data_IF_172277189691
#
_entry.id   IF_172277189691
#
_cell.length_a   1.000
_cell.length_b   1.000
_cell.length_c   1.000
_cell.angle_alpha   90.00
_cell.angle_beta   90.00
_cell.angle_gamma   90.00
#
_symmetry.space_group_name_H-M   'P 1'
#
loop_
_entity.id
_entity.type
_entity.pdbx_description
1 polymer ?
#
# COMPACT_ATOMS: atom_id res chain seq x y z
N UNK A 1 4.85 4.91 -15.11
CA UNK A 1 4.70 3.77 -14.03
C UNK A 1 4.05 2.60 -13.90
N UNK A 2 4.24 1.47 -13.53
CA UNK A 2 3.58 0.56 -13.33
C UNK A 2 3.03 0.25 -15.00
N UNK A 3 3.68 -0.16 -15.74
CA UNK A 3 3.31 -0.57 -17.11
C UNK A 3 2.85 -2.39 -17.20
N UNK A 4 3.59 -2.84 -15.91
CA UNK A 4 3.32 -4.36 -15.92
C UNK A 4 2.21 -4.39 -14.20
N UNK A 5 1.76 -5.09 -13.79
CA UNK A 5 1.25 -5.28 -12.32
C UNK A 5 1.88 -5.31 -11.72
N UNK A 6 2.16 -4.20 -10.55
CA UNK A 6 3.46 -4.22 -9.78
C UNK A 6 3.75 -5.68 -9.03
N UNK A 7 4.62 -6.15 -8.79
CA UNK A 7 4.98 -7.59 -8.34
C UNK A 7 5.88 -7.43 -7.13
N UNK A 8 5.17 -7.75 -5.94
CA UNK A 8 6.50 -7.57 -4.47
C UNK A 8 5.80 -8.52 -3.42
N UNK A 9 6.27 -7.83 -2.02
CA UNK A 9 5.70 -8.55 -0.82
C UNK A 9 5.48 -7.43 -0.03
N UNK A 10 4.27 -7.53 0.86
CA UNK A 10 3.48 -7.09 2.01
C UNK A 10 3.83 -7.74 3.40
N UNK A 11 4.14 -6.77 4.23
CA UNK A 11 4.31 -7.05 5.72
C UNK A 11 2.45 -7.81 6.16
N UNK A 12 1.45 -7.24 5.68
CA UNK A 12 0.20 -7.10 6.66
C UNK A 12 0.04 -8.60 7.05
N UNK A 13 0.02 -9.39 5.80
CA UNK A 13 -1.03 -10.97 6.02
C UNK A 13 0.29 -12.01 6.54
N UNK A 14 1.25 -11.46 7.01
CA UNK A 14 2.65 -12.29 7.39
C UNK A 14 2.54 -12.14 9.06
N UNK A 15 2.82 -10.31 9.68
CA UNK A 15 3.25 -10.07 10.99
C UNK A 15 2.20 -8.99 11.12
N UNK A 16 1.04 -8.29 10.32
CA UNK A 16 -0.04 -7.49 11.07
C UNK A 16 1.25 -6.30 11.48
N UNK A 17 0.40 -6.13 12.84
CA UNK A 17 1.65 -4.87 13.65
C UNK A 17 2.70 -5.06 13.83
N UNK A 18 3.03 -6.63 13.92
CA UNK A 18 4.12 -6.85 14.94
C UNK A 18 5.44 -6.42 13.65
N UNK A 19 5.92 -5.50 13.42
CA UNK A 19 7.07 -5.49 11.99
C UNK A 19 7.64 -4.71 13.37
N UNK A 20 9.15 -4.73 12.54
CA UNK A 20 10.26 -4.11 12.77
C UNK A 20 11.33 -3.99 11.71
N UNK A 21 12.44 -3.03 11.57
CA UNK A 21 13.69 -2.86 10.54
C UNK A 21 14.55 -4.13 10.46
N UNK A 22 14.62 -4.95 11.28
CA UNK A 22 15.65 -6.30 11.04
C UNK A 22 14.52 -7.30 10.58
N UNK A 23 13.46 -7.71 11.08
CA UNK A 23 12.75 -8.43 9.84
C UNK A 23 12.43 -8.04 8.74
N UNK A 24 11.99 -6.52 7.99
CA UNK A 24 11.89 -6.15 6.78
C UNK A 24 13.45 -5.91 5.95
N UNK A 25 14.49 -5.94 6.70
CA UNK A 25 15.51 -6.06 6.16
C UNK A 25 16.05 -7.24 6.03
N UNK A 26 15.82 -8.38 6.63
CA UNK A 26 15.79 -9.81 6.34
C UNK A 26 14.83 -10.46 5.06
N UNK A 27 13.78 -9.78 5.14
CA UNK A 27 12.65 -9.68 3.84
C UNK A 27 13.79 -9.61 2.60
N UNK A 28 13.95 -8.69 2.74
CA UNK A 28 14.64 -7.61 1.52
C UNK A 28 15.78 -8.87 1.06
N UNK A 29 16.89 -9.34 2.28
CA UNK A 29 17.88 -10.01 1.80
C UNK A 29 17.44 -11.62 0.98
N UNK A 30 15.98 -11.88 1.50
CA UNK A 30 15.03 -13.38 1.47
C UNK A 30 15.03 -12.89 -0.31
N UNK A 31 14.20 -11.78 -0.43
CA UNK A 31 13.87 -11.56 -1.86
C UNK A 31 14.85 -11.81 -2.86
N UNK A 32 16.01 -11.73 -2.34
CA UNK A 32 17.14 -11.44 -3.55
C UNK A 32 17.70 -13.25 -3.85
N UNK A 33 17.95 -13.48 -2.80
CA UNK A 33 18.78 -14.68 -2.07
C UNK A 33 17.94 -15.98 -2.73
N UNK A 34 15.97 -15.93 -2.67
CA UNK A 34 16.01 -17.16 -3.31
C UNK A 34 15.54 -16.81 -4.47
N UNK A 35 15.44 -15.41 -5.31
CA UNK A 35 14.86 -15.78 -6.74
C UNK A 35 14.18 -14.90 -7.08
N UNK A 36 13.39 -14.04 -5.76
CA UNK A 36 11.90 -13.52 -6.15
C UNK A 36 12.13 -12.31 -6.65
N UNK A 37 13.33 -11.40 -6.56
CA UNK A 37 13.91 -10.36 -7.37
C UNK A 37 13.87 -10.83 -9.02
N UNK A 38 14.67 -11.81 -9.05
CA UNK A 38 14.96 -11.96 -10.39
C UNK A 38 13.65 -12.70 -11.28
N UNK A 39 12.37 -13.24 -10.58
CA UNK A 39 10.89 -13.59 -11.33
C UNK A 39 10.62 -12.20 -10.99
N UNK A 40 10.58 -11.30 -11.16
CA UNK A 40 10.10 -10.04 -11.09
C UNK A 40 9.19 -9.38 -10.24
N UNK A 41 9.21 -10.31 -8.76
CA UNK A 41 9.03 -9.56 -7.08
C UNK A 41 9.78 -8.60 -7.08
N UNK A 42 9.92 -6.97 -7.27
CA UNK A 42 10.52 -6.18 -6.84
C UNK A 42 10.05 -5.39 -5.87
N UNK A 43 9.19 -4.95 -5.84
CA UNK A 43 8.47 -4.27 -4.25
C UNK A 43 8.47 -5.22 -2.86
N UNK A 44 9.02 -3.94 -1.77
CA UNK A 44 9.00 -4.45 -0.49
C UNK A 44 7.88 -3.59 0.51
N UNK A 45 6.62 -3.72 0.46
CA UNK A 45 5.84 -3.05 1.19
C UNK A 45 5.90 -3.33 2.65
N UNK A 46 6.25 -2.05 3.53
CA UNK A 46 5.90 -2.12 4.77
C UNK A 46 4.68 -2.13 5.04
N UNK A 47 3.33 -2.33 5.77
CA UNK A 47 2.10 -2.27 6.04
C UNK A 47 2.07 -0.92 6.79
N UNK A 48 0.78 -1.26 7.69
CA UNK A 48 0.10 0.22 9.15
C UNK A 48 1.05 -0.36 10.21
N UNK A 49 1.10 0.56 10.94
CA UNK A 49 2.21 0.05 12.44
C UNK A 49 3.11 0.78 12.18
N UNK A 50 4.02 1.35 11.02
CA UNK A 50 5.59 2.19 11.22
C UNK A 50 5.19 3.40 11.95
N UNK A 51 3.92 3.77 11.54
CA UNK A 51 3.87 5.61 12.46
C UNK A 51 3.43 5.61 13.48
N UNK A 52 3.72 6.26 14.78
CA UNK A 52 3.14 6.30 15.91
C UNK A 52 2.44 7.80 16.21
N UNK A 53 2.59 8.91 15.58
CA UNK A 53 1.88 10.34 15.83
C UNK A 53 2.64 11.38 14.76
N UNK A 54 1.98 12.14 15.25
CA UNK A 54 2.46 13.82 14.39
C UNK A 54 2.77 14.44 15.47
N UNK A 55 4.28 15.18 15.16
CA UNK A 55 4.65 16.64 15.75
C UNK A 55 3.89 17.89 15.96
N UNK A 56 4.20 18.72 16.45
CA UNK A 56 3.84 20.30 16.59
C UNK A 56 3.56 20.78 15.48
N UNK A 57 4.44 20.20 14.33
CA UNK A 57 4.34 20.74 13.13
C UNK A 57 3.35 20.15 11.57
N UNK A 58 3.01 18.84 12.49
CA UNK A 58 2.08 17.47 11.73
C UNK A 58 2.89 16.56 11.20
N UNK A 59 4.22 16.82 11.27
CA UNK A 59 4.85 15.85 10.52
C UNK A 59 5.09 14.37 10.97
N UNK A 60 4.59 13.04 10.14
CA UNK A 60 4.35 12.13 10.86
C UNK A 60 5.69 11.60 11.21
N UNK A 61 5.57 10.89 12.37
CA UNK A 61 6.51 10.06 13.58
C UNK A 61 6.57 8.98 12.79
N UNK A 62 7.73 8.25 13.15
CA UNK A 62 8.55 6.74 12.96
C UNK A 62 8.03 6.22 14.28
N UNK A 63 7.92 5.09 14.47
CA UNK A 63 8.05 4.24 15.72
C UNK A 63 9.36 3.96 16.09
N UNK A 64 10.49 4.80 16.62
CA UNK A 64 11.76 4.17 16.08
C UNK A 64 11.62 3.12 17.22
N UNK A 65 11.50 2.52 18.32
CA UNK A 65 11.35 1.41 18.73
C UNK A 65 11.87 0.11 17.82
N UNK A 66 10.62 0.10 16.84
CA UNK A 66 10.66 -0.58 15.97
C UNK A 66 11.53 -0.07 14.31
N UNK A 67 11.94 0.84 14.03
CA UNK A 67 12.41 1.51 12.73
C UNK A 67 13.69 2.30 13.56
N UNK A 68 14.53 2.14 14.44
CA UNK A 68 15.47 3.03 15.33
C UNK A 68 16.55 3.66 14.30
N UNK A 69 16.77 2.88 12.83
CA UNK A 69 17.26 3.85 12.21
C UNK A 69 16.55 4.91 11.29
N UNK A 70 15.33 4.88 11.34
CA UNK A 70 14.09 5.38 10.77
C UNK A 70 13.89 4.66 9.27
N UNK A 71 12.39 5.40 8.70
CA UNK A 71 12.27 4.85 7.33
C UNK A 71 13.66 5.37 6.19
N UNK A 72 14.02 6.30 5.93
CA UNK A 72 14.86 6.38 4.79
C UNK A 72 16.07 6.01 4.55
N UNK A 73 16.99 5.50 6.03
CA UNK A 73 17.97 4.24 6.02
C UNK A 73 17.55 3.17 5.46
N UNK A 74 15.81 2.51 5.89
CA UNK A 74 15.46 1.40 5.46
C UNK A 74 15.11 1.38 3.80
N UNK A 75 14.47 2.54 3.47
CA UNK A 75 14.62 2.54 2.01
C UNK A 75 15.91 2.43 1.20
N UNK A 76 17.08 3.59 1.62
CA UNK A 76 18.21 3.04 1.41
C UNK A 76 18.48 1.77 1.15
N UNK A 77 18.78 1.12 2.30
CA UNK A 77 19.03 -0.63 2.23
C UNK A 77 18.32 -1.23 1.03
N UNK A 78 16.76 -1.44 1.12
CA UNK A 78 15.93 -2.37 0.21
C UNK A 78 16.48 -1.55 -1.15
N UNK A 79 16.90 -0.43 -1.58
CA UNK A 79 17.49 -0.11 -2.68
C UNK A 79 18.83 -0.66 -3.05
N UNK A 80 19.26 -0.92 -1.90
CA UNK A 80 20.75 -1.30 -2.60
C UNK A 80 20.77 -2.72 -2.82
N UNK A 81 19.58 -3.56 -2.27
CA UNK A 81 19.47 -4.69 -2.82
C UNK A 81 19.10 -4.83 -4.11
N UNK A 82 18.78 -3.55 -4.74
CA UNK A 82 18.12 -3.41 -6.41
C UNK A 82 16.20 -3.61 -6.28
N UNK A 83 16.10 -3.67 -4.80
CA UNK A 83 14.13 -3.44 -4.22
C UNK A 83 13.80 -1.91 -4.62
N UNK A 84 12.45 -2.50 -4.93
CA UNK A 84 11.85 -0.85 -4.64
C UNK A 84 10.98 -0.76 -3.25
N UNK A 85 11.20 0.03 -2.54
CA UNK A 85 10.15 0.46 -1.28
C UNK A 85 8.94 1.15 -1.29
N UNK A 86 7.78 0.37 -0.61
CA UNK A 86 6.80 0.85 -0.48
C UNK A 86 6.12 0.59 1.27
N UNK A 87 5.30 2.31 0.85
CA UNK A 87 5.13 2.34 2.10
C UNK A 87 3.84 2.31 2.58
N UNK A 88 2.93 2.25 3.84
CA UNK A 88 0.90 2.51 3.90
C UNK A 88 0.54 3.54 4.23
N UNK A 89 -0.19 4.14 3.82
CA UNK A 89 -1.39 4.91 4.79
C UNK A 89 -2.58 5.11 4.69
N UNK A 90 -3.64 5.96 5.27
CA UNK A 90 -4.88 6.15 4.83
C UNK A 90 -5.13 7.46 4.80
N UNK A 91 -6.60 7.34 3.86
CA UNK A 91 -7.04 8.84 3.34
C UNK A 91 -7.83 9.44 4.41
N UNK A 92 -8.20 8.34 5.85
CA UNK A 92 -8.75 8.89 6.73
C UNK A 92 -7.78 9.86 7.72
N UNK A 93 -9.08 10.04 9.23
CA UNK A 93 -8.11 10.56 10.00
C UNK A 93 -7.06 9.27 11.03
N UNK A 94 -7.46 7.81 10.54
CA UNK A 94 -6.90 7.31 11.13
C UNK A 94 -6.52 6.10 10.30
N UNK A 95 -5.34 5.37 10.64
CA UNK A 95 -5.40 4.20 9.48
C UNK A 95 -6.41 2.92 10.21
N UNK A 96 -6.26 1.90 9.85
CA UNK A 96 -7.32 0.44 10.08
C UNK A 96 -6.96 0.23 11.39
N UNK A 97 -5.52 0.67 11.74
CA UNK A 97 -4.58 -0.03 13.27
C UNK A 97 -4.78 0.89 14.09
N UNK A 98 -5.67 1.93 13.81
CA UNK A 98 -5.79 3.46 14.61
C UNK A 98 -4.48 4.24 14.74
N UNK A 99 -3.47 4.02 13.80
CA UNK A 99 -2.67 5.05 13.48
C UNK A 99 -3.02 6.33 12.78
N UNK A 100 -1.77 7.01 12.53
CA UNK A 100 -2.03 8.83 11.88
C UNK A 100 -2.63 8.38 10.23
N UNK A 101 -3.56 8.82 10.09
CA UNK A 101 -3.85 9.15 8.69
C UNK A 101 -3.45 10.02 8.35
N UNK A 102 -3.47 10.31 6.81
CA UNK A 102 -3.34 11.66 5.89
C UNK A 102 -4.02 12.61 5.81
N UNK A 103 -5.16 12.45 6.04
CA UNK A 103 -6.19 12.84 6.04
C UNK A 103 -6.11 14.76 6.41
N UNK A 104 -6.01 15.54 5.53
CA UNK A 104 -5.69 17.01 6.04
C UNK A 104 -3.76 17.15 6.11
N UNK A 105 -3.17 16.09 6.00
CA UNK A 105 -2.08 16.04 5.87
C UNK A 105 -1.19 15.65 4.59
N UNK A 106 -1.93 15.60 3.74
CA UNK A 106 -1.53 14.71 2.07
C UNK A 106 -0.21 15.31 1.75
N UNK A 107 -0.35 16.80 0.98
CA UNK A 107 0.82 17.05 0.72
C UNK A 107 2.63 17.55 1.25
N UNK A 108 1.75 17.45 2.71
CA UNK A 108 2.95 16.81 3.49
C UNK A 108 3.76 15.93 3.56
N UNK A 109 2.85 14.63 3.99
CA UNK A 109 3.03 12.93 3.73
C UNK A 109 3.80 12.73 2.58
N UNK A 110 3.34 13.21 1.39
CA UNK A 110 3.65 13.18 0.12
C UNK A 110 5.37 13.65 0.41
N UNK A 111 5.52 14.92 0.54
CA UNK A 111 6.93 15.06 0.15
C UNK A 111 8.31 14.21 1.16
N UNK A 112 7.11 13.85 2.77
CA UNK A 112 8.65 13.33 3.66
C UNK A 112 8.72 11.90 2.95
N UNK A 113 7.40 11.17 2.46
CA UNK A 113 7.47 9.93 1.59
C UNK A 113 8.75 10.18 0.06
N UNK A 114 8.53 10.85 -0.66
CA UNK A 114 9.63 11.50 -1.77
C UNK A 114 11.36 11.79 -0.96
N UNK A 115 11.05 11.91 0.20
CA UNK A 115 12.68 12.30 0.69
C UNK A 115 12.99 11.55 0.91
N UNK A 116 12.21 10.38 2.12
CA UNK A 116 12.45 8.94 2.26
C UNK A 116 12.98 7.97 1.49
N UNK A 117 12.46 8.33 0.13
CA UNK A 117 12.51 7.14 -1.25
C UNK A 117 11.92 6.18 -1.47
N UNK A 118 10.47 6.72 -0.82
CA UNK A 118 9.24 5.53 -1.06
C UNK A 118 8.97 5.59 -2.69
N UNK A 119 8.70 4.34 -3.39
CA UNK A 119 8.29 4.08 -4.49
C UNK A 119 7.39 3.79 -4.87
N UNK A 120 6.23 3.29 -3.93
CA UNK A 120 5.09 2.64 -3.63
C UNK A 120 4.11 3.27 -2.64
N UNK A 121 2.92 3.70 -2.54
CA UNK A 121 2.04 3.97 -1.48
C UNK A 121 0.91 2.90 -1.56
N UNK A 122 0.62 2.13 -0.77
CA UNK A 122 -0.73 1.19 -0.74
C UNK A 122 -1.37 2.87 0.39
N UNK A 123 -3.07 2.88 -0.22
CA UNK A 123 -3.73 3.98 0.71
C UNK A 123 -5.17 3.64 1.29
N UNK A 124 -5.17 3.18 2.08
CA UNK A 124 -6.23 2.79 2.30
C UNK A 124 -7.63 3.58 3.17
N UNK A 125 -8.73 2.74 3.40
CA UNK A 125 -10.14 3.93 3.12
C UNK A 125 -10.21 3.82 4.83
N UNK A 126 -9.84 3.58 5.88
CA UNK A 126 -10.14 3.47 7.40
C UNK A 126 -10.83 4.73 8.13
N UNK A 127 -11.53 4.64 9.09
CA UNK A 127 -11.86 6.54 9.22
C UNK A 127 -12.07 7.86 8.29
N UNK A 128 -12.65 7.23 7.38
CA UNK A 128 -13.02 7.88 6.44
C UNK A 128 -14.00 9.31 6.28
N UNK A 129 -14.55 9.10 7.79
CA UNK A 129 -15.52 9.85 8.35
C UNK A 129 -16.84 11.28 7.19
N UNK A 130 -16.96 10.13 6.53
CA UNK A 130 -17.90 10.30 4.91
C UNK A 130 -17.10 11.19 3.83
N UNK A 131 -16.08 11.09 3.79
CA UNK A 131 -15.11 11.86 2.40
C UNK A 131 -15.98 11.20 0.94
N UNK A 132 -15.98 12.18 0.09
CA UNK A 132 -15.91 11.62 -1.05
C UNK A 132 -14.87 10.82 -1.53
N UNK A 133 -14.49 9.20 -1.74
CA UNK A 133 -13.70 8.28 -2.36
C UNK A 133 -12.79 9.18 -3.21
N UNK A 134 -13.30 9.41 -4.58
CA UNK A 134 -12.80 9.77 -5.48
C UNK A 134 -11.77 11.27 -5.70
N UNK A 135 -12.42 12.44 -4.98
CA UNK A 135 -11.49 13.66 -4.33
C UNK A 135 -10.49 13.24 -3.42
N UNK A 136 -10.65 12.14 -1.91
CA UNK A 136 -9.97 12.13 -0.76
C UNK A 136 -8.27 11.53 -2.07
N UNK A 137 -8.83 10.65 -2.74
CA UNK A 137 -7.45 9.94 -3.44
C UNK A 137 -7.08 10.63 -4.49
N UNK A 138 -7.78 11.98 -5.16
CA UNK A 138 -8.14 12.71 -6.46
C UNK A 138 -6.40 13.76 -5.35
N UNK A 139 -6.74 13.84 -3.93
CA UNK A 139 -5.88 15.06 -3.25
C UNK A 139 -4.71 14.40 -3.02
N UNK A 140 -4.46 13.16 -2.82
CA UNK A 140 -3.06 12.48 -1.94
C UNK A 140 -2.51 12.04 -4.11
N UNK A 141 -2.67 11.62 -4.75
CA UNK A 141 -2.52 11.94 -6.19
C UNK A 141 -1.94 12.80 -6.71
N UNK A 142 -2.59 14.30 -6.59
CA UNK A 142 -1.99 15.53 -6.77
C UNK A 142 -0.94 16.06 -5.93
N UNK A 143 -1.18 15.73 -4.46
CA UNK A 143 0.66 15.49 -3.60
C UNK A 143 1.34 14.64 -3.73
N UNK A 144 1.19 13.31 -4.25
CA UNK A 144 2.35 12.26 -4.37
C UNK A 144 3.45 13.17 -5.73
N UNK A 145 1.90 13.88 -7.09
CA UNK A 145 2.63 14.27 -8.71
C UNK A 145 3.87 15.62 -7.93
N UNK A 146 2.95 16.53 -7.00
CA UNK A 146 3.97 17.29 -6.46
C UNK A 146 4.88 16.94 -5.85
N UNK A 147 5.15 15.85 -5.11
CA UNK A 147 6.28 15.85 -4.55
C UNK A 147 7.59 15.67 -5.34
N UNK A 148 7.31 15.50 -6.58
CA UNK A 148 8.54 15.47 -7.47
C UNK A 148 8.69 13.45 -7.62
N UNK A 149 8.77 13.22 -6.91
CA UNK A 149 8.90 11.49 -7.35
C UNK A 149 8.29 10.54 -7.91
N UNK A 150 8.81 9.74 -8.83
CA UNK A 150 7.75 9.01 -9.20
C UNK A 150 7.17 7.64 -8.29
N UNK A 151 5.80 8.02 -7.25
CA UNK A 151 5.32 6.96 -6.98
C UNK A 151 4.48 6.35 -6.79
N UNK A 152 4.34 4.75 -7.16
CA UNK A 152 3.05 3.81 -7.87
C UNK A 152 1.93 4.21 -6.26
N UNK A 153 1.24 4.61 -7.20
CA UNK A 153 -0.40 4.54 -5.94
C UNK A 153 -1.25 3.98 -6.22
N UNK A 154 -1.77 3.50 -5.29
CA UNK A 154 -2.28 1.56 -4.79
C UNK A 154 -3.46 1.97 -4.10
N UNK A 155 -4.44 2.27 -4.44
CA UNK A 155 -6.37 3.32 -4.35
C UNK A 155 -6.83 1.61 -3.21
N UNK A 156 -7.20 1.51 -2.05
CA UNK A 156 -7.30 1.07 -1.47
C UNK A 156 -8.61 0.78 -0.65
N UNK A 157 -9.76 1.41 -1.28
CA UNK A 157 -11.10 1.32 -0.84
C UNK A 157 -12.34 0.03 -0.99
N UNK A 158 -11.45 -1.15 -1.22
CA UNK A 158 -12.50 -1.79 -0.65
C UNK A 158 -13.92 -2.12 -2.69
N UNK A 159 -13.37 -1.69 -3.02
CA UNK A 159 -14.03 -1.62 -4.22
C UNK A 159 -15.80 -0.90 -4.42
N UNK A 160 -15.97 -0.45 -2.98
CA UNK A 160 -17.07 -0.17 -2.48
C UNK A 160 -17.74 1.30 -3.20
N UNK A 161 -16.74 1.91 -3.65
CA UNK A 161 -17.18 3.15 -4.74
C UNK A 161 -16.70 2.77 -6.16
N UNK A 162 -16.79 1.40 -6.52
CA UNK A 162 -16.43 0.69 -7.82
C UNK A 162 -14.93 1.91 -8.54
N UNK A 163 -13.76 1.76 -7.89
CA UNK A 163 -12.68 2.91 -8.10
C UNK A 163 -12.25 2.40 -10.00
N UNK A 164 -12.75 1.44 -10.40
CA UNK A 164 -12.13 0.73 -11.71
C UNK A 164 -13.21 1.63 -12.44
N UNK A 165 -13.78 2.21 -12.16
CA UNK A 165 -14.55 3.71 -12.95
C UNK A 165 -14.24 4.91 -12.89
N UNK A 166 -13.50 5.09 -12.47
CA UNK A 166 -13.10 6.54 -11.99
C UNK A 166 -11.59 6.84 -11.37
N UNK A 167 -10.55 5.91 -11.11
CA UNK A 167 -9.30 5.86 -10.16
C UNK A 167 -8.71 5.84 -11.58
N UNK A 168 -8.79 5.65 -12.67
CA UNK A 168 -7.67 5.82 -13.80
C UNK A 168 -7.29 7.87 -14.22
N UNK A 169 -5.72 7.53 -14.05
CA UNK A 169 -5.07 8.90 -14.05
C UNK A 169 -4.83 9.28 -12.26
N UNK A 170 -5.66 8.50 -11.43
CA UNK A 170 -5.40 8.73 -10.12
C UNK A 170 -4.71 8.06 -9.40
N UNK A 171 -5.01 6.64 -9.54
CA UNK A 171 -4.20 5.85 -9.04
C UNK A 171 -3.51 4.78 -10.25
N UNK A 172 -2.26 4.10 -9.92
CA UNK A 172 -1.99 2.95 -11.02
C UNK A 172 -2.70 1.92 -10.58
N UNK A 173 -3.20 1.09 -9.35
CA UNK A 173 -3.79 -0.14 -9.42
C UNK A 173 -4.67 0.48 -8.07
N UNK A 174 -5.79 -0.34 -8.30
CA UNK A 174 -7.14 -0.54 -6.57
C UNK A 174 -7.72 -1.51 -6.55
N UNK A 175 -8.11 -1.88 -5.31
CA UNK A 175 -8.78 -2.87 -4.76
C UNK A 175 -10.18 -2.55 -5.33
N UNK A 176 -10.60 -3.99 -5.49
CA UNK A 176 -11.80 -4.32 -6.56
C UNK A 176 -12.69 -5.40 -5.32
N UNK A 177 -12.15 -5.62 -4.11
CA UNK A 177 -12.99 -6.36 -2.99
C UNK A 177 -12.38 -6.46 -2.28
N UNK A 178 -12.80 -6.43 -0.65
CA UNK A 178 -12.97 -6.74 0.52
C UNK A 178 -11.25 -7.71 0.57
N UNK A 179 -10.78 -7.67 1.75
CA UNK A 179 -9.47 -8.19 2.13
C UNK A 179 -9.93 -9.99 2.05
N UNK A 180 -9.01 -10.23 1.70
CA UNK A 180 -8.64 -11.76 1.08
C UNK A 180 -8.71 -12.43 2.56
N UNK A 181 -9.63 -13.57 2.93
CA UNK A 181 -9.00 -14.34 4.13
C UNK A 181 -8.84 -15.54 3.51
N UNK A 182 -8.35 -16.64 4.82
CA UNK A 182 -7.73 -17.91 4.50
C UNK A 182 -9.00 -18.87 3.95
N UNK A 183 -9.56 -19.13 3.10
CA UNK A 183 -10.86 -19.66 2.98
C UNK A 183 -10.83 -19.47 1.50
N UNK A 184 -11.12 -20.88 1.14
CA UNK A 184 -10.86 -20.94 -0.84
C UNK A 184 -12.77 -20.43 -0.75
N UNK A 185 -13.63 -20.34 -0.32
CA UNK A 185 -15.10 -20.04 -0.46
C UNK A 185 -15.63 -19.39 0.57
N UNK A 186 -16.44 -18.21 0.81
CA UNK A 186 -17.19 -17.51 1.58
C UNK A 186 -17.08 -15.82 1.91
N UNK A 187 -17.80 -15.11 2.78
CA UNK A 187 -17.36 -14.07 3.23
C UNK A 187 -17.50 -14.34 4.52
N UNK A 188 -16.80 -13.64 5.29
CA UNK A 188 -16.63 -13.53 6.75
C UNK A 188 -17.44 -11.77 7.30
N UNK A 189 -17.61 -11.74 8.78
CA UNK A 189 -18.71 -10.66 9.09
C UNK A 189 -18.22 -9.36 8.96
N UNK A 190 -16.75 -9.55 8.46
CA UNK A 190 -16.17 -7.72 8.10
C UNK A 190 -16.21 -7.56 6.99
N UNK A 191 -16.66 -8.17 5.91
CA UNK A 191 -16.56 -8.34 4.59
C UNK A 191 -15.46 -9.20 3.52
N UNK A 192 -14.71 -9.15 4.55
CA UNK A 192 -13.17 -10.27 4.09
C UNK A 192 -13.92 -11.77 3.30
N UNK A 193 -13.33 -11.52 2.21
CA UNK A 193 -13.50 -12.60 0.72
C UNK A 193 -12.58 -13.70 0.32
N UNK A 194 -13.19 -15.08 0.41
CA UNK A 194 -12.26 -16.37 -0.21
C UNK A 194 -12.25 -15.98 -1.55
N UNK A 195 -11.51 -17.02 -1.97
CA UNK A 195 -10.77 -17.02 -3.29
C UNK A 195 -11.73 -16.57 -4.57
N UNK A 196 -13.05 -17.90 -4.45
CA UNK A 196 -13.94 -17.97 -5.69
C UNK A 196 -14.60 -16.32 -5.88
N UNK A 197 -15.08 -15.99 -4.37
CA UNK A 197 -15.63 -14.97 -4.20
C UNK A 197 -14.94 -13.34 -5.11
N UNK A 198 -13.57 -13.50 -4.84
CA UNK A 198 -12.78 -12.46 -5.40
C UNK A 198 -12.43 -12.53 -6.69
N UNK A 199 -12.72 -14.09 -7.05
CA UNK A 199 -12.39 -14.60 -8.45
C UNK A 199 -13.71 -13.90 -9.37
N UNK A 200 -15.14 -14.33 -8.83
CA UNK A 200 -16.20 -13.96 -9.23
C UNK A 200 -16.18 -12.60 -9.63
N UNK A 201 -15.92 -11.77 -8.52
CA UNK A 201 -15.87 -10.28 -8.70
C UNK A 201 -15.30 -9.49 -9.57
N UNK A 202 -14.00 -10.19 -9.73
CA UNK A 202 -12.88 -9.83 -10.64
C UNK A 202 -13.21 -9.96 -12.08
N UNK A 203 -13.99 -11.44 -12.75
CA UNK A 203 -14.46 -11.89 -13.73
C UNK A 203 -14.61 -10.75 -14.89
N UNK A 204 -15.32 -9.92 -14.57
CA UNK A 204 -15.77 -8.78 -15.91
C UNK A 204 -15.35 -7.24 -15.55
N UNK A 205 -14.12 -7.26 -14.56
CA UNK A 205 -13.34 -6.07 -14.64
C UNK A 205 -12.21 -5.99 -15.52
N UNK A 206 -11.88 -6.86 -16.12
CA UNK A 206 -10.72 -7.02 -16.83
C UNK A 206 -10.48 -5.67 -18.04
N UNK A 207 -12.15 -5.47 -18.93
CA UNK A 207 -11.94 -4.34 -19.41
C UNK A 207 -11.55 -3.00 -19.08
N UNK A 208 -11.19 -2.54 -17.27
CA UNK A 208 -10.48 -1.78 -16.72
C UNK A 208 -9.29 -1.60 -16.62
N UNK A 209 -8.42 -2.61 -16.43
CA UNK A 209 -7.27 -2.97 -16.29
C UNK A 209 -6.29 -2.67 -18.01
N UNK A 210 -5.17 -2.00 -17.64
CA UNK A 210 -3.97 -1.85 -19.00
C UNK A 210 -2.73 -1.58 -18.18
N UNK A 211 -1.52 -0.98 -19.19
CA UNK A 211 -0.29 -0.74 -18.87
C UNK A 211 -0.97 0.60 -17.93
N UNK A 212 -0.18 0.76 -16.91
CA UNK A 212 -0.16 1.99 -16.01
C UNK A 212 -1.56 1.67 -15.36
N UNK A 213 -2.22 1.15 -15.13
CA UNK A 213 -3.65 0.90 -13.95
C UNK A 213 -4.20 -0.52 -14.17
N UNK A 214 -4.12 -0.81 -12.74
CA UNK A 214 -4.13 -2.43 -12.74
C UNK A 214 -5.31 -2.51 -11.68
N UNK A 215 -6.53 -3.07 -11.92
CA UNK A 215 -7.31 -3.97 -10.75
C UNK A 215 -6.48 -4.79 -9.84
N UNK A 216 -6.61 -4.73 -8.54
CA UNK A 216 -5.76 -5.41 -7.23
C UNK A 216 -6.99 -6.24 -6.77
N UNK A 217 -7.07 -7.65 -7.31
CA UNK A 217 -7.93 -8.35 -5.89
C UNK A 217 -7.45 -8.82 -4.67
N UNK A 218 -6.45 -8.17 -4.05
CA UNK A 218 -6.11 -8.19 -2.85
C UNK A 218 -4.54 -9.00 -2.72
N UNK A 219 -3.72 -8.70 -1.52
CA UNK A 219 -2.65 -9.56 -1.18
C UNK A 219 -3.21 -11.04 -1.55
N UNK A 220 -2.21 -12.08 -2.37
CA UNK A 220 -2.14 -13.21 -1.99
C UNK A 220 -1.62 -13.29 -0.62
N UNK A 221 -2.68 -14.84 -0.43
CA UNK A 221 -2.02 -15.32 1.09
C UNK A 221 -1.62 -16.93 0.44
N UNK A 222 -0.30 -16.66 -0.48
CA UNK A 222 0.74 -17.45 -0.65
C UNK A 222 1.63 -17.81 0.95
N UNK A 223 1.20 -18.78 1.64
CA UNK A 223 1.84 -19.40 2.48
C UNK A 223 3.20 -20.34 1.24
N UNK A 224 4.88 -19.70 1.92
CA UNK A 224 5.71 -19.93 1.45
C UNK A 224 6.63 -20.66 2.42
#
# INVERSE_FOLDING_TARGET
MALTPPMGWNSWNCFSCNINEKQIREIADLMVSTGMKDAGYEYLNIDDCWQVGRDNEGNILVDEKNFPSGIKALADYIHSKGLKFGIYSCAGTLTCAGRPGSRGYQFQDARTYAEWGVDYLKYDWCFDEGQNPQAAYKTMSDALKASGRPIVFSICEWGNSQPWTWAKGIGHLWRTTGDIINAFKGINYWGGCGVVEIIDKNADLHKYAGPGHWNDPDLSLIHI
#
